data_IF_735597909127
#
_entry.id   IF_735597909127
#
_cell.length_a   1.000
_cell.length_b   1.000
_cell.length_c   1.000
_cell.angle_alpha   90.00
_cell.angle_beta   90.00
_cell.angle_gamma   90.00
#
_symmetry.space_group_name_H-M   'P 1'
#
loop_
_entity.id
_entity.type
_entity.pdbx_description
1 polymer ?
#
# COMPACT_ATOMS: atom_id res chain seq x y z
N UNK A 1 5.87 -14.32 29.00
CA UNK A 1 5.14 -13.62 27.72
C UNK A 1 6.34 -13.65 27.43
N UNK A 2 6.77 -14.57 26.12
CA UNK A 2 8.36 -14.47 25.39
C UNK A 2 8.07 -13.16 24.36
N UNK A 3 9.14 -12.05 24.99
CA UNK A 3 9.14 -11.08 24.00
C UNK A 3 9.45 -11.27 22.63
N UNK A 4 8.74 -11.56 21.51
CA UNK A 4 9.63 -11.58 20.19
C UNK A 4 10.52 -10.66 19.78
N UNK A 5 11.54 -10.62 19.30
CA UNK A 5 12.18 -9.77 18.91
C UNK A 5 11.88 -9.44 17.65
N UNK A 6 11.42 -8.51 16.96
CA UNK A 6 11.09 -8.14 15.67
C UNK A 6 12.25 -8.46 14.97
N UNK A 7 12.76 -9.10 13.67
CA UNK A 7 13.52 -8.87 12.96
C UNK A 7 13.44 -8.93 11.68
N UNK A 8 14.75 -7.76 11.27
CA UNK A 8 14.40 -6.85 10.31
C UNK A 8 15.53 -7.28 9.02
N UNK A 9 15.02 -7.21 8.08
CA UNK A 9 15.71 -7.43 6.66
C UNK A 9 15.56 -6.04 5.88
N UNK A 10 16.46 -5.42 5.87
CA UNK A 10 16.75 -4.20 4.95
C UNK A 10 17.21 -4.23 3.34
N UNK A 11 16.22 -4.07 2.19
CA UNK A 11 16.43 -3.84 1.12
C UNK A 11 16.68 -2.64 0.62
N UNK A 12 18.24 -2.10 0.76
CA UNK A 12 18.49 -0.63 0.09
C UNK A 12 19.82 -1.11 -0.55
N UNK A 13 19.56 -1.89 -1.68
CA UNK A 13 20.36 -1.59 -3.25
C UNK A 13 20.45 -0.98 -3.84
N UNK A 14 21.55 -0.15 -4.67
CA UNK A 14 20.82 1.14 -5.18
C UNK A 14 19.53 0.17 -6.47
N UNK A 15 18.94 1.71 -6.78
CA UNK A 15 17.87 1.62 -7.84
C UNK A 15 18.07 0.57 -9.17
N UNK A 16 17.42 -0.14 -9.35
CA UNK A 16 17.77 -1.16 -10.62
C UNK A 16 18.75 -2.82 -9.91
N UNK A 17 19.06 -2.32 -9.18
CA UNK A 17 19.92 -3.51 -8.78
C UNK A 17 18.99 -4.26 -7.60
N UNK A 18 18.67 -5.62 -8.30
CA UNK A 18 18.29 -6.44 -7.82
C UNK A 18 19.26 -7.06 -6.68
N UNK A 19 18.07 -7.15 -5.38
CA UNK A 19 18.41 -7.87 -4.07
C UNK A 19 18.56 -9.19 -3.29
N UNK A 20 17.50 -9.48 -4.23
CA UNK A 20 16.68 -11.20 -4.04
C UNK A 20 16.10 -11.49 -5.27
N UNK A 21 16.88 -12.63 -5.95
CA UNK A 21 16.08 -13.38 -7.21
C UNK A 21 15.42 -14.49 -6.55
N UNK A 22 15.09 -14.90 -5.61
CA UNK A 22 14.46 -16.24 -5.10
C UNK A 22 13.22 -15.71 -4.83
N UNK A 23 12.24 -16.57 -4.11
CA UNK A 23 11.46 -16.48 -3.12
C UNK A 23 11.70 -15.80 -1.68
N UNK A 24 10.88 -15.52 -1.02
CA UNK A 24 10.94 -15.32 -0.13
C UNK A 24 9.63 -15.14 1.32
N UNK A 25 9.67 -15.44 2.67
CA UNK A 25 9.18 -15.85 2.71
C UNK A 25 9.28 -14.76 4.67
N UNK A 26 8.25 -14.24 4.54
CA UNK A 26 8.21 -13.13 5.75
C UNK A 26 7.17 -13.97 7.08
N UNK A 27 7.64 -14.47 7.83
CA UNK A 27 6.80 -15.11 8.93
C UNK A 27 6.99 -14.47 10.20
N UNK A 28 6.21 -14.94 11.60
CA UNK A 28 5.90 -13.99 12.38
C UNK A 28 6.98 -13.39 13.03
N UNK A 29 6.65 -11.54 13.18
CA UNK A 29 7.61 -11.23 13.52
C UNK A 29 8.71 -10.52 12.54
N UNK A 30 8.78 -11.03 11.95
CA UNK A 30 9.38 -11.23 10.28
C UNK A 30 9.31 -9.76 9.80
N UNK A 31 10.07 -8.21 9.19
CA UNK A 31 9.95 -7.95 8.56
C UNK A 31 10.79 -7.39 6.84
N UNK A 32 10.36 -7.31 5.87
CA UNK A 32 10.99 -7.39 4.88
C UNK A 32 11.13 -5.69 4.81
N UNK A 33 12.05 -5.07 4.56
CA UNK A 33 11.73 -3.76 4.82
C UNK A 33 12.46 -3.10 2.95
N UNK A 34 11.63 -2.16 1.76
CA UNK A 34 12.14 -1.51 0.99
C UNK A 34 12.03 -0.27 0.98
N UNK A 35 13.49 0.23 1.26
CA UNK A 35 14.35 1.41 1.52
C UNK A 35 13.92 2.24 -0.17
N UNK A 36 14.52 1.34 -1.15
CA UNK A 36 14.86 1.57 -2.93
C UNK A 36 13.81 0.54 -3.77
N UNK A 37 13.78 1.09 -4.90
CA UNK A 37 13.08 0.33 -5.92
C UNK A 37 13.73 -0.52 -6.27
N UNK A 38 12.85 -1.61 -6.74
CA UNK A 38 12.98 -3.08 -7.64
C UNK A 38 14.15 -3.62 -6.66
N UNK A 39 14.14 -4.50 -5.73
CA UNK A 39 14.59 -5.21 -4.48
C UNK A 39 14.53 -6.56 -4.78
N UNK A 40 13.57 -6.88 -5.48
CA UNK A 40 13.39 -8.43 -5.81
C UNK A 40 13.21 -8.39 -7.13
N UNK A 41 13.56 -9.50 -8.12
CA UNK A 41 13.25 -10.04 -8.54
C UNK A 41 12.12 -10.61 -9.19
N UNK A 42 11.40 -9.70 -10.67
CA UNK A 42 10.25 -9.97 -11.42
C UNK A 42 9.78 -11.32 -11.05
N UNK A 43 10.30 -12.18 -10.96
CA UNK A 43 9.73 -13.77 -10.98
C UNK A 43 9.81 -13.87 -9.45
N UNK A 44 10.09 -13.35 -8.49
CA UNK A 44 9.97 -13.81 -6.86
C UNK A 44 8.25 -13.92 -6.57
N UNK A 45 8.63 -14.64 -5.85
CA UNK A 45 7.18 -14.91 -5.07
C UNK A 45 7.17 -14.62 -3.44
N UNK A 46 6.25 -13.85 -3.03
CA UNK A 46 6.46 -13.15 -1.15
C UNK A 46 5.54 -13.96 -1.20
N UNK A 47 5.90 -14.69 0.59
CA UNK A 47 4.99 -15.52 0.91
C UNK A 47 5.04 -15.02 2.52
N UNK A 48 4.09 -14.05 3.35
CA UNK A 48 3.48 -13.75 4.44
C UNK A 48 2.97 -14.52 5.24
N UNK A 49 3.33 -15.09 6.62
CA UNK A 49 2.72 -15.75 7.35
C UNK A 49 2.75 -15.13 8.72
N UNK A 50 2.38 -14.45 9.12
CA UNK A 50 2.22 -13.35 10.13
C UNK A 50 2.94 -12.30 10.11
N UNK A 51 3.73 -11.99 8.97
CA UNK A 51 4.40 -11.35 8.43
C UNK A 51 4.69 -9.77 8.13
N UNK A 52 5.63 -8.88 7.81
CA UNK A 52 5.19 -7.86 7.09
C UNK A 52 6.03 -7.15 6.08
N UNK A 53 5.68 -6.13 5.06
CA UNK A 53 6.30 -5.78 4.56
C UNK A 53 5.99 -4.58 4.32
N UNK A 54 7.37 -3.64 4.66
CA UNK A 54 7.25 -2.28 4.59
C UNK A 54 7.83 -1.80 3.57
N UNK A 55 7.28 -0.33 2.63
CA UNK A 55 7.48 0.23 2.01
C UNK A 55 8.18 1.40 2.51
N UNK A 56 9.53 2.02 2.61
CA UNK A 56 9.73 3.04 2.86
C UNK A 56 10.14 3.84 2.35
N UNK A 57 10.47 4.90 2.70
CA UNK A 57 10.54 6.45 1.70
C UNK A 57 11.98 7.03 1.62
N UNK A 58 13.10 6.50 2.27
CA UNK A 58 14.38 6.56 1.99
C UNK A 58 14.91 7.04 0.85
N UNK A 59 14.97 6.53 -0.47
CA UNK A 59 15.21 6.94 -1.73
C UNK A 59 14.01 7.64 -1.97
N UNK A 60 13.15 8.17 -1.94
CA UNK A 60 11.92 8.91 -2.20
C UNK A 60 10.89 8.23 -3.16
N UNK A 61 9.86 8.31 -4.03
CA UNK A 61 9.75 7.09 -4.55
C UNK A 61 9.75 5.64 -4.72
N UNK A 62 8.78 4.48 -3.95
CA UNK A 62 9.50 3.34 -4.26
C UNK A 62 8.31 3.00 -4.60
N UNK A 63 9.18 1.83 -5.86
CA UNK A 63 8.63 1.06 -6.87
C UNK A 63 9.18 -0.26 -6.80
N UNK A 64 8.18 -1.55 -6.18
CA UNK A 64 8.65 -2.48 -5.73
C UNK A 64 7.39 -3.83 -6.82
N UNK A 65 8.33 -4.50 -7.29
CA UNK A 65 7.60 -5.31 -8.31
C UNK A 65 8.19 -6.85 -8.60
N UNK A 66 6.76 -7.64 -8.34
CA UNK A 66 7.68 -9.15 -7.93
C UNK A 66 6.20 -9.44 -8.29
N UNK A 67 6.42 -10.93 -8.69
CA UNK A 67 5.28 -12.01 -9.59
C UNK A 67 3.78 -11.89 -8.79
N UNK A 68 4.57 -12.67 -7.50
CA UNK A 68 2.93 -13.04 -6.32
C UNK A 68 3.65 -12.58 -5.25
N UNK A 69 2.02 -12.03 -4.79
CA UNK A 69 2.02 -12.21 -3.41
C UNK A 69 0.96 -12.88 -2.36
N UNK A 70 1.68 -14.37 -1.91
CA UNK A 70 1.15 -14.75 -1.46
C UNK A 70 0.72 -14.78 0.13
N UNK A 71 -0.59 -14.81 1.01
CA UNK A 71 -0.68 -14.42 2.54
C UNK A 71 -1.44 -15.72 3.00
N UNK A 72 -0.54 -16.83 3.80
CA UNK A 72 -1.35 -17.90 4.20
C UNK A 72 -2.41 -17.93 5.41
N UNK A 73 -1.72 -16.53 6.34
CA UNK A 73 -2.31 -16.58 7.26
C UNK A 73 -3.13 -15.13 7.89
N UNK A 74 -1.73 -14.47 7.99
CA UNK A 74 -1.72 -12.99 7.75
C UNK A 74 -0.74 -12.44 6.99
N UNK A 75 -1.33 -11.13 6.91
CA UNK A 75 -0.10 -10.45 6.03
C UNK A 75 -0.01 -9.00 6.32
N UNK A 76 0.76 -8.04 7.03
CA UNK A 76 0.72 -6.57 6.64
C UNK A 76 1.37 -6.07 5.46
N UNK A 77 1.27 -5.06 4.94
CA UNK A 77 1.76 -3.82 3.74
C UNK A 77 1.75 -2.64 4.67
N UNK A 78 2.80 -2.10 5.47
CA UNK A 78 2.98 -1.04 5.71
C UNK A 78 3.48 -0.09 5.02
N UNK A 79 2.98 0.94 4.96
CA UNK A 79 3.61 2.20 3.80
C UNK A 79 3.82 3.46 4.93
N UNK A 80 5.52 3.70 4.72
CA UNK A 80 6.06 4.70 5.27
C UNK A 80 5.24 5.82 4.62
N UNK A 81 5.54 7.24 5.33
CA UNK A 81 4.80 8.54 5.38
C UNK A 81 4.05 9.30 6.22
N UNK A 82 4.62 10.36 6.36
CA UNK A 82 3.62 11.31 7.55
C UNK A 82 3.06 12.10 6.79
N UNK A 83 1.67 12.87 7.27
CA UNK A 83 0.96 13.61 6.71
C UNK A 83 1.82 14.97 5.71
N UNK A 84 2.59 14.78 4.73
CA UNK A 84 3.57 16.03 4.19
C UNK A 84 4.37 15.19 3.30
N UNK A 85 4.46 13.88 3.13
CA UNK A 85 5.39 13.25 2.44
C UNK A 85 4.78 12.87 1.18
N UNK A 86 5.43 13.45 -0.19
CA UNK A 86 4.97 13.89 -1.32
C UNK A 86 5.25 12.23 -1.96
N UNK A 87 6.07 11.59 -1.37
CA UNK A 87 6.78 10.23 -1.98
C UNK A 87 5.44 9.50 -2.40
N UNK A 88 5.48 8.56 -3.10
CA UNK A 88 4.74 8.00 -4.29
C UNK A 88 5.25 6.39 -4.27
N UNK A 89 4.21 5.70 -2.94
CA UNK A 89 5.02 3.87 -3.34
C UNK A 89 4.04 3.21 -4.40
N UNK A 90 4.31 2.47 -5.03
CA UNK A 90 4.23 1.27 -6.03
C UNK A 90 4.13 -0.05 -6.24
N UNK A 91 3.67 -0.94 -5.63
CA UNK A 91 3.41 -2.13 -5.42
C UNK A 91 2.85 -2.86 -6.87
N UNK A 92 3.37 -3.39 -7.63
CA UNK A 92 3.16 -4.17 -8.74
C UNK A 92 3.25 -5.33 -8.69
N UNK A 93 2.15 -6.45 -8.86
CA UNK A 93 2.05 -7.71 -8.62
C UNK A 93 1.31 -8.44 -10.02
N UNK A 94 1.73 -9.53 -10.40
CA UNK A 94 1.32 -10.09 -11.73
C UNK A 94 -0.13 -11.05 -11.04
N UNK A 95 0.33 -11.88 -10.24
CA UNK A 95 -1.14 -11.94 -8.89
C UNK A 95 -0.99 -11.63 -7.55
N UNK A 96 -2.37 -11.77 -6.48
CA UNK A 96 -2.38 -11.93 -5.31
C UNK A 96 -2.83 -12.70 -4.50
N UNK A 97 -2.43 -13.35 -4.28
CA UNK A 97 -3.59 -14.82 -3.21
C UNK A 97 -3.60 -14.73 -1.95
N UNK A 98 -4.32 -14.59 -1.31
CA UNK A 98 -4.73 -14.71 0.09
C UNK A 98 -5.75 -16.05 0.13
N UNK A 99 -5.14 -17.05 0.95
CA UNK A 99 -5.50 -18.64 1.72
C UNK A 99 -6.71 -18.42 2.10
N UNK A 100 -7.78 -18.89 2.21
CA UNK A 100 -8.52 -19.25 3.05
C UNK A 100 -8.92 -18.52 3.77
N UNK A 101 -8.08 -18.86 4.91
CA UNK A 101 -8.32 -18.40 6.19
C UNK A 101 -7.31 -17.08 6.84
N UNK A 102 -6.76 -16.71 5.20
CA UNK A 102 -5.68 -15.61 5.19
C UNK A 102 -6.57 -14.13 5.35
N UNK A 103 -5.40 -12.95 5.99
CA UNK A 103 -5.98 -11.45 5.89
C UNK A 103 -4.54 -11.08 5.59
N UNK A 104 -5.21 -9.94 4.73
CA UNK A 104 -3.91 -8.60 4.28
C UNK A 104 -4.55 -7.28 4.61
N UNK A 105 -3.59 -7.11 6.01
CA UNK A 105 -3.85 -5.56 6.17
C UNK A 105 -3.14 -4.32 5.97
N UNK A 106 -3.34 -3.54 4.98
CA UNK A 106 -2.58 -2.41 4.81
C UNK A 106 -2.61 -1.40 5.84
N UNK A 107 -1.41 -0.75 6.34
CA UNK A 107 -1.39 0.14 7.18
C UNK A 107 -0.61 1.74 6.99
N UNK A 108 -1.29 2.72 7.47
CA UNK A 108 -0.98 4.31 6.70
C UNK A 108 -0.56 4.19 5.70
N UNK A 109 -1.95 3.24 5.15
CA UNK A 109 -1.85 3.59 2.87
C UNK A 109 -2.79 5.03 3.08
N UNK A 110 -2.69 5.84 1.69
CA UNK A 110 -3.50 6.77 1.93
C UNK A 110 -4.05 6.82 0.17
N UNK A 111 -4.77 6.91 0.15
CA UNK A 111 -5.16 7.36 -1.73
C UNK A 111 -4.18 8.50 -2.07
N UNK A 112 -4.29 8.18 -3.50
CA UNK A 112 -3.44 9.11 -4.35
C UNK A 112 -1.74 9.30 -4.08
N UNK A 113 -1.39 8.43 -2.91
CA UNK A 113 0.10 8.04 -3.12
C UNK A 113 0.49 6.84 -2.55
N UNK A 114 -0.30 6.00 -2.25
CA UNK A 114 0.13 4.45 -2.28
C UNK A 114 -0.67 3.28 -3.28
N UNK A 115 -0.02 2.90 -4.11
CA UNK A 115 -0.42 2.11 -5.36
C UNK A 115 -0.28 0.89 -5.22
N UNK A 116 -1.22 0.14 -4.85
CA UNK A 116 -1.35 -1.83 -5.24
C UNK A 116 -2.02 -2.02 -6.72
N UNK A 117 -1.03 -2.62 -7.13
CA UNK A 117 -0.97 -3.00 -8.50
C UNK A 117 -1.36 -4.03 -9.47
N UNK A 118 -2.54 -4.90 -9.14
CA UNK A 118 -2.08 -6.42 -9.93
C UNK A 118 -2.84 -6.23 -11.17
N UNK A 119 -1.72 -7.34 -12.09
CA UNK A 119 -2.38 -7.59 -13.57
C UNK A 119 -3.81 -7.73 -13.16
N UNK A 120 -4.61 -7.52 -14.78
CA UNK A 120 -5.77 -7.55 -14.98
C UNK A 120 -5.91 -9.25 -15.18
N UNK A 121 -4.88 -10.53 -16.00
CA UNK A 121 -4.87 -11.31 -15.93
C UNK A 121 -5.03 -12.12 -14.61
N UNK A 122 -4.80 -11.75 -13.77
CA UNK A 122 -4.71 -12.45 -11.80
C UNK A 122 -6.02 -12.97 -11.89
N UNK A 123 -5.40 -14.33 -11.46
CA UNK A 123 -7.11 -15.54 -11.25
C UNK A 123 -7.28 -14.91 -9.67
N UNK A 124 -6.97 -14.66 -8.94
CA UNK A 124 -6.99 -14.69 -7.85
C UNK A 124 -7.33 -13.21 -6.55
N UNK A 125 -7.20 -12.29 -7.83
CA UNK A 125 -7.17 -10.67 -6.77
C UNK A 125 -8.69 -10.69 -6.61
N UNK A 126 -9.51 -11.04 -7.39
CA UNK A 126 -11.47 -10.58 -6.98
C UNK A 126 -11.89 -11.58 -5.46
N UNK A 127 -11.10 -12.61 -5.55
CA UNK A 127 -11.27 -13.46 -4.00
C UNK A 127 -10.30 -12.89 -3.12
N UNK A 128 -9.39 -12.55 -3.31
CA UNK A 128 -8.50 -11.62 -2.19
C UNK A 128 -8.87 -10.62 -1.98
N UNK A 129 -9.91 -9.62 -2.42
CA UNK A 129 -9.67 -8.29 -2.08
C UNK A 129 -11.21 -8.54 -0.88
N UNK A 130 -11.58 -9.70 -0.78
CA UNK A 130 -12.69 -10.23 0.24
C UNK A 130 -11.87 -10.22 1.76
N UNK A 131 -10.77 -10.70 1.57
CA UNK A 131 -9.89 -10.72 2.65
C UNK A 131 -8.81 -9.71 3.09
N UNK A 132 -9.08 -8.30 2.25
CA UNK A 132 -8.68 -7.30 3.28
C UNK A 132 -8.58 -5.89 4.06
N UNK A 133 -8.26 -5.12 4.49
CA UNK A 133 -8.24 -4.30 4.76
C UNK A 133 -7.53 -3.36 4.98
N UNK A 134 -8.22 -2.07 4.97
CA UNK A 134 -7.81 -1.01 4.95
C UNK A 134 -7.55 -0.20 6.27
N UNK A 135 -6.63 -0.16 6.84
CA UNK A 135 -6.26 0.61 8.06
C UNK A 135 -7.47 2.01 8.41
N UNK A 136 -8.21 2.17 9.13
CA UNK A 136 -8.86 3.38 8.88
C UNK A 136 -10.19 3.81 8.15
N UNK A 137 -10.35 2.30 7.07
CA UNK A 137 -11.65 2.44 6.44
C UNK A 137 -12.33 1.42 6.22
N UNK A 138 -13.79 1.39 5.54
CA UNK A 138 -14.80 0.62 5.41
C UNK A 138 -14.49 -0.82 4.38
N UNK A 139 -13.88 -1.70 5.33
CA UNK A 139 -13.90 -2.95 4.48
C UNK A 139 -14.58 -3.29 3.86
N UNK A 140 -16.06 -2.67 4.03
CA UNK A 140 -16.77 -3.24 2.36
C UNK A 140 -17.16 -2.54 1.27
N UNK A 141 -16.23 -1.52 1.12
CA UNK A 141 -15.95 -0.80 0.48
C UNK A 141 -14.22 -0.56 -0.58
N UNK A 142 -13.63 -2.19 -0.24
CA UNK A 142 -12.57 -2.45 -0.89
C UNK A 142 -13.05 -2.82 -2.18
N UNK A 143 -12.32 -1.93 -3.33
CA UNK A 143 -12.74 -2.34 -4.98
C UNK A 143 -11.64 -2.70 -5.76
N UNK A 144 -11.66 -3.11 -7.17
CA UNK A 144 -10.80 -2.94 -7.78
C UNK A 144 -10.85 -1.71 -8.95
N UNK A 145 -9.96 -0.23 -9.49
CA UNK A 145 -10.04 0.34 -10.43
C UNK A 145 -9.39 0.11 -11.68
N UNK A 146 -9.58 0.63 -12.82
CA UNK A 146 -8.87 0.34 -13.62
C UNK A 146 -7.78 1.78 -13.72
N UNK A 147 -6.54 1.40 -13.40
CA UNK A 147 -5.33 2.14 -13.70
C UNK A 147 -5.04 2.60 -14.82
N UNK A 148 -4.70 1.06 -15.59
CA UNK A 148 -4.15 1.04 -16.80
C UNK A 148 -4.59 0.02 -18.09
N UNK A 149 -3.82 -0.19 -18.99
CA UNK A 149 -4.50 -1.61 -20.01
C UNK A 149 -4.31 -2.78 -19.49
N UNK A 150 -3.42 -3.18 -18.40
CA UNK A 150 -2.30 -4.07 -17.68
C UNK A 150 -2.75 -4.41 -15.99
N UNK A 151 -2.49 -3.44 -15.88
CA UNK A 151 -3.46 -3.46 -14.10
C UNK A 151 -4.28 -2.94 -13.46
N UNK A 152 -5.00 -3.30 -12.78
CA UNK A 152 -6.02 -3.05 -11.73
C UNK A 152 -5.36 -2.22 -10.52
N UNK A 153 -6.10 -1.22 -10.22
CA UNK A 153 -5.45 -0.63 -8.65
C UNK A 153 -6.75 -1.03 -7.92
N UNK A 154 -5.75 -1.75 -6.60
CA UNK A 154 -6.73 -2.06 -5.40
C UNK A 154 -6.98 -0.67 -4.87
N UNK A 155 -8.06 -0.20 -4.79
CA UNK A 155 -8.80 0.63 -3.64
C UNK A 155 -9.50 0.38 -2.71
N UNK A 156 -8.83 1.23 -1.50
CA UNK A 156 -9.95 1.55 -0.01
C UNK A 156 -11.11 2.60 -0.65
N UNK A 157 -12.23 2.53 -0.47
CA UNK A 157 -13.04 3.94 -0.26
C UNK A 157 -12.80 4.73 0.81
N UNK A 158 -12.81 6.19 0.37
CA UNK A 158 -12.84 6.87 1.19
C UNK A 158 -13.38 7.19 2.65
N UNK A 159 -13.36 6.90 3.84
CA UNK A 159 -14.21 7.73 4.97
C UNK A 159 -14.99 9.20 4.09
N UNK A 160 -16.70 8.99 4.58
CA UNK A 160 -17.63 10.14 4.23
C UNK A 160 -16.93 11.48 4.95
N UNK A 161 -16.08 11.48 6.04
CA UNK A 161 -15.07 12.34 6.69
C UNK A 161 -14.60 13.43 6.34
N UNK A 162 -13.78 12.39 5.44
CA UNK A 162 -12.54 12.80 4.63
C UNK A 162 -12.98 14.24 3.74
N UNK A 163 -14.36 13.93 2.70
CA UNK A 163 -14.66 14.91 2.25
C UNK A 163 -15.24 15.82 2.84
N UNK A 164 -15.99 15.25 4.05
CA UNK A 164 -17.00 16.47 4.73
C UNK A 164 -15.22 17.68 5.37
N UNK A 165 -14.18 17.58 5.61
CA UNK A 165 -13.07 18.47 6.30
C UNK A 165 -12.83 19.40 4.42
N UNK A 166 -12.86 18.88 3.72
CA UNK A 166 -12.17 19.07 2.67
C UNK A 166 -12.90 20.19 2.07
N UNK A 167 -14.58 20.10 2.02
CA UNK A 167 -15.30 20.76 1.41
C UNK A 167 -15.86 22.02 2.28
N UNK A 168 -15.85 21.52 3.92
CA UNK A 168 -15.34 23.21 5.04
C UNK A 168 -14.40 23.84 5.06
N UNK A 169 -13.29 23.13 4.61
CA UNK A 169 -12.12 24.38 4.20
C UNK A 169 -12.54 25.11 3.09
N UNK A 170 -13.24 24.72 1.70
CA UNK A 170 -13.30 25.41 0.89
C UNK A 170 -14.57 26.52 1.30
N UNK A 171 -15.48 26.01 1.58
CA UNK A 171 -16.48 26.82 1.82
C UNK A 171 -15.76 28.08 3.25
N UNK A 172 -14.94 27.94 4.33
CA UNK A 172 -14.39 28.75 4.89
C UNK A 172 -13.09 30.20 4.05
N UNK A 173 -12.86 29.06 3.04
CA UNK A 173 -11.84 30.29 2.21
C UNK A 173 -12.82 30.95 1.25
N UNK A 174 -13.60 30.59 0.69
CA UNK A 174 -14.78 31.16 0.05
C UNK A 174 -15.51 32.62 0.65
N UNK A 175 -16.24 32.00 1.96
CA UNK A 175 -16.33 33.00 2.78
C UNK A 175 -15.39 34.41 3.35
N UNK A 176 -14.48 33.60 3.05
CA UNK A 176 -13.15 34.72 3.88
C UNK A 176 -12.98 35.84 2.58
N UNK A 177 -12.63 35.03 1.09
CA UNK A 177 -12.56 35.90 0.01
C UNK A 177 -13.71 37.05 -0.25
N UNK A 178 -14.77 36.61 0.15
CA UNK A 178 -16.23 37.50 -0.43
C UNK A 178 -15.89 38.88 0.75
N UNK A 179 -15.68 38.32 1.95
CA UNK A 179 -15.81 39.21 3.43
C UNK A 179 -14.25 40.64 2.48
N UNK A 180 -13.33 39.86 2.17
CA UNK A 180 -12.27 40.88 1.93
C UNK A 180 -12.54 41.63 0.52
N UNK A 181 -13.61 41.08 0.10
CA UNK A 181 -13.85 41.86 -1.39
C UNK A 181 -14.86 43.24 -0.62
N UNK A 182 -15.44 43.32 -0.10
CA UNK A 182 -16.68 43.76 0.47
C UNK A 182 -16.15 45.14 1.46
N UNK A 183 -14.76 44.54 2.07
CA UNK A 183 -13.94 45.78 2.81
C UNK A 183 -13.02 46.60 1.47
N UNK A 184 -13.04 46.55 0.39
CA UNK A 184 -12.34 47.14 -0.83
C UNK A 184 -12.98 48.23 -1.44
N UNK A 185 -13.97 48.38 -0.62
CA UNK A 185 -15.54 49.27 -1.39
C UNK A 185 -15.34 50.12 -0.66
#
# INVERSE_FOLDING_TARGET
MLKYQDTILVLRKPNGVTAIQGNVFVNRGGHLDFDTSHQLARSSVVTLNEGELYLGNWGGDITQSFKQLIVDNSGVLYFEGDDGSSSIHKLYLDDLLIHASGELIFKRWKEGRDFILVKKTSENVEDALKKMKFEGYDPSKIQLADYNNEYWEVKGAPEPATYGAGLMLGVLGLVRYRRRQNSLR
#
